data_IF_606272472898
#
_entry.id   IF_606272472898
#
_cell.length_a   1.000
_cell.length_b   1.000
_cell.length_c   1.000
_cell.angle_alpha   90.00
_cell.angle_beta   90.00
_cell.angle_gamma   90.00
#
_symmetry.space_group_name_H-M   'P 1'
#
loop_
_entity.id
_entity.type
_entity.pdbx_description
1 polymer ?
#
# COMPACT_ATOMS: atom_id res chain seq x y z
N UNK A 1 -24.24 8.59 -24.61
CA UNK A 1 -22.32 8.66 -24.33
C UNK A 1 -22.56 8.24 -23.51
N UNK A 2 -22.49 6.40 -23.14
CA UNK A 2 -21.63 6.06 -22.27
C UNK A 2 -20.05 6.06 -22.07
N UNK A 3 -19.44 6.76 -21.34
CA UNK A 3 -18.69 7.25 -20.68
C UNK A 3 -17.82 5.93 -20.13
N UNK A 4 -16.96 4.77 -20.83
CA UNK A 4 -16.55 3.91 -20.31
C UNK A 4 -15.94 4.07 -18.78
N UNK A 5 -16.68 3.13 -17.84
CA UNK A 5 -15.73 3.09 -16.59
C UNK A 5 -14.66 2.37 -16.56
N UNK A 6 -13.58 3.23 -17.25
CA UNK A 6 -12.49 1.67 -17.05
C UNK A 6 -11.43 3.20 -16.64
N UNK A 7 -10.28 2.54 -16.09
CA UNK A 7 -9.04 2.85 -15.62
C UNK A 7 -8.34 3.50 -17.00
N UNK A 8 -7.76 4.62 -17.18
CA UNK A 8 -6.76 5.43 -18.60
C UNK A 8 -5.87 4.25 -18.52
N UNK A 9 -5.19 4.51 -20.03
CA UNK A 9 -4.13 3.75 -20.16
C UNK A 9 -2.65 4.04 -19.22
N UNK A 10 -2.93 5.10 -18.89
CA UNK A 10 -1.64 5.75 -17.33
C UNK A 10 -1.79 4.95 -16.75
N UNK A 11 -3.45 4.73 -16.33
CA UNK A 11 -3.46 4.35 -14.82
C UNK A 11 -3.28 2.98 -14.92
N UNK A 12 -3.10 2.09 -16.10
CA UNK A 12 -3.31 0.72 -16.38
C UNK A 12 -1.75 0.79 -15.93
N UNK A 13 -1.59 1.29 -16.09
CA UNK A 13 0.98 1.43 -16.40
C UNK A 13 0.81 1.52 -14.66
N UNK A 14 0.44 2.48 -14.23
CA UNK A 14 0.80 2.46 -12.50
C UNK A 14 0.00 1.32 -11.79
N UNK A 15 -1.32 0.85 -12.06
CA UNK A 15 -1.72 -0.34 -11.46
C UNK A 15 -0.89 -1.24 -11.96
N UNK A 16 -0.13 -1.88 -12.91
CA UNK A 16 0.97 -2.31 -13.11
C UNK A 16 2.66 -2.04 -12.20
N UNK A 17 2.94 -1.14 -12.27
CA UNK A 17 3.78 -0.71 -11.18
C UNK A 17 3.23 -1.45 -9.83
N UNK A 18 2.31 -0.53 -9.42
CA UNK A 18 1.92 -0.75 -7.73
C UNK A 18 1.46 -2.75 -7.53
N UNK A 19 1.49 -3.18 -9.05
CA UNK A 19 1.12 -4.69 -8.55
C UNK A 19 2.13 -5.86 -8.53
N UNK A 20 3.15 -5.47 -9.76
CA UNK A 20 4.30 -5.67 -9.67
C UNK A 20 5.83 -5.44 -8.99
N UNK A 21 6.20 -4.05 -9.40
CA UNK A 21 7.35 -3.54 -8.67
C UNK A 21 6.78 -3.30 -7.11
N UNK A 22 5.17 -2.96 -7.02
CA UNK A 22 6.01 -2.38 -5.32
C UNK A 22 4.61 -3.58 -4.55
N UNK A 23 4.96 -4.83 -5.18
CA UNK A 23 3.88 -6.38 -4.80
C UNK A 23 2.53 -5.76 -4.15
N UNK A 24 1.58 -4.60 -4.29
CA UNK A 24 0.50 -4.35 -3.93
C UNK A 24 -0.48 -5.11 -4.18
N UNK A 25 -1.88 -5.62 -3.42
CA UNK A 25 -2.67 -6.48 -3.42
C UNK A 25 -3.45 -5.65 -4.14
N UNK A 26 -4.19 -6.69 -5.12
CA UNK A 26 -5.89 -5.98 -6.28
C UNK A 26 -6.64 -5.32 -4.98
N UNK A 27 -6.57 -5.51 -3.71
CA UNK A 27 -7.56 -4.95 -2.97
C UNK A 27 -7.29 -3.64 -2.28
N UNK A 28 -5.71 -3.23 -2.62
CA UNK A 28 -5.16 -2.37 -1.64
C UNK A 28 -4.85 -1.04 -3.30
N UNK A 29 -4.38 -1.48 -4.42
CA UNK A 29 -4.46 -1.17 -5.63
C UNK A 29 -5.29 0.27 -5.32
N UNK A 30 -6.64 -0.06 -5.68
CA UNK A 30 -7.49 0.83 -5.90
C UNK A 30 -7.49 1.99 -4.67
N UNK A 31 -7.36 1.48 -3.33
CA UNK A 31 -7.29 2.26 -2.34
C UNK A 31 -6.05 3.34 -2.72
N UNK A 32 -5.27 2.93 -2.95
CA UNK A 32 -4.05 3.62 -3.26
C UNK A 32 -4.14 4.51 -4.71
N UNK A 33 -4.97 4.22 -5.65
CA UNK A 33 -5.50 5.41 -6.52
C UNK A 33 -6.24 6.48 -5.95
N UNK A 34 -7.34 5.93 -5.47
CA UNK A 34 -8.20 6.61 -4.92
C UNK A 34 -9.90 6.28 -6.04
N UNK A 35 -9.98 5.54 -6.49
CA UNK A 35 -10.70 4.83 -7.55
C UNK A 35 -10.80 3.73 -8.11
N UNK A 36 -12.05 3.00 -8.65
CA UNK A 36 -11.43 1.96 -8.56
C UNK A 36 -12.34 1.03 -7.65
N UNK A 37 -12.84 -0.71 -8.02
CA UNK A 37 -13.04 -1.69 -7.53
C UNK A 37 -12.10 -2.42 -7.48
N UNK A 38 -11.78 -3.06 -6.53
CA UNK A 38 -10.89 -4.71 -6.95
C UNK A 38 -11.12 -5.29 -7.68
N UNK A 39 -12.42 -5.60 -8.54
CA UNK A 39 -12.81 -6.14 -9.72
C UNK A 39 -12.39 -5.74 -11.04
N UNK A 40 -12.59 -3.57 -10.95
CA UNK A 40 -12.09 -3.28 -12.08
C UNK A 40 -10.05 -3.35 -12.23
N UNK A 41 -9.75 -3.34 -10.83
CA UNK A 41 -7.95 -3.54 -11.03
C UNK A 41 -8.27 -5.06 -11.47
N UNK A 42 -8.15 -6.09 -11.24
CA UNK A 42 -8.23 -7.49 -11.22
C UNK A 42 -8.57 -7.01 -13.24
N UNK A 43 -9.40 -6.70 -13.46
CA UNK A 43 -9.48 -6.82 -14.90
C UNK A 43 -8.82 -5.54 -15.89
N UNK A 44 -8.13 -4.79 -15.38
CA UNK A 44 -6.90 -4.23 -15.41
C UNK A 44 -6.05 -4.66 -15.89
N UNK A 45 -5.65 -5.67 -14.79
CA UNK A 45 -4.30 -6.64 -14.86
C UNK A 45 -4.58 -7.36 -15.97
N UNK A 46 -5.48 -7.78 -15.98
CA UNK A 46 -6.24 -8.88 -17.29
C UNK A 46 -6.00 -8.56 -18.36
N UNK A 47 -6.06 -7.03 -18.84
CA UNK A 47 -5.77 -6.16 -19.98
C UNK A 47 -4.45 -6.35 -20.28
N UNK A 48 -3.97 -5.77 -19.20
CA UNK A 48 -2.57 -5.33 -19.49
C UNK A 48 -1.72 -6.97 -19.25
N UNK A 49 -2.40 -7.50 -19.68
CA UNK A 49 -1.38 -9.27 -20.00
C UNK A 49 -0.73 -9.71 -18.71
N UNK A 50 -1.24 -9.27 -17.77
CA UNK A 50 -0.76 -9.92 -16.41
C UNK A 50 -0.74 -11.00 -15.36
N UNK A 51 -1.15 -12.26 -17.12
CA UNK A 51 -1.97 -13.52 -16.03
C UNK A 51 -0.88 -14.31 -15.64
N UNK A 52 0.71 -14.15 -15.52
CA UNK A 52 1.44 -15.46 -14.54
C UNK A 52 2.37 -14.48 -13.87
N UNK A 53 2.09 -13.06 -13.07
CA UNK A 53 3.39 -12.57 -12.44
C UNK A 53 2.94 -12.81 -10.74
N UNK A 54 2.67 -14.49 -10.31
CA UNK A 54 2.99 -14.79 -9.21
C UNK A 54 4.88 -15.36 -9.13
N UNK A 55 5.04 -15.25 -10.20
CA UNK A 55 6.95 -15.13 -10.46
C UNK A 55 7.81 -13.89 -10.84
N UNK A 56 7.25 -12.70 -11.19
CA UNK A 56 7.57 -11.58 -11.36
C UNK A 56 7.23 -10.58 -10.42
N UNK A 57 6.45 -10.96 -9.65
CA UNK A 57 5.57 -10.15 -8.23
C UNK A 57 7.00 -10.08 -7.41
N UNK A 58 7.51 -8.79 -7.17
CA UNK A 58 8.01 -8.30 -5.98
C UNK A 58 6.98 -8.97 -5.14
N UNK A 59 7.32 -10.03 -4.24
CA UNK A 59 6.87 -10.54 -2.94
C UNK A 59 7.27 -9.27 -2.29
N UNK A 60 5.93 -7.87 -1.65
CA UNK A 60 6.47 -6.91 -0.59
C UNK A 60 6.88 -8.17 0.24
N UNK A 61 8.11 -7.56 1.10
CA UNK A 61 9.01 -8.64 2.02
C UNK A 61 7.68 -8.46 3.11
N UNK A 62 7.31 -9.87 4.01
CA UNK A 62 6.32 -9.60 4.67
C UNK A 62 6.82 -8.57 6.07
N UNK A 63 5.51 -7.69 6.34
CA UNK A 63 6.38 -6.51 7.28
C UNK A 63 6.82 -7.27 8.68
N UNK A 64 8.15 -7.27 8.59
CA UNK A 64 9.05 -7.80 10.01
C UNK A 64 9.34 -6.45 11.11
N UNK A 65 9.25 -7.28 12.25
CA UNK A 65 9.56 -6.21 13.45
C UNK A 65 11.02 -5.77 12.87
N UNK A 66 11.26 -4.70 13.88
CA UNK A 66 12.94 -4.35 13.24
C UNK A 66 13.08 -3.67 12.10
N UNK A 67 11.65 -3.01 11.17
CA UNK A 67 12.22 -2.64 9.58
C UNK A 67 11.33 -1.27 10.11
N UNK A 68 12.11 -0.36 9.42
CA UNK A 68 12.55 0.93 9.67
C UNK A 68 11.68 1.10 8.13
N UNK A 69 10.95 2.57 8.26
CA UNK A 69 9.89 2.90 7.30
C UNK A 69 10.48 4.42 7.44
N UNK A 70 10.80 5.43 6.80
CA UNK A 70 11.06 6.62 7.02
C UNK A 70 11.97 6.45 8.60
N UNK A 71 10.67 7.63 9.10
CA UNK A 71 11.08 7.50 10.38
C UNK A 71 10.66 6.69 11.60
N UNK A 72 9.84 5.81 10.93
CA UNK A 72 8.93 4.85 11.50
C UNK A 72 9.67 3.43 11.79
N UNK A 73 10.20 2.51 12.68
CA UNK A 73 10.14 1.49 12.92
C UNK A 73 9.45 0.75 13.55
N UNK A 74 8.58 -0.38 12.61
CA UNK A 74 8.04 -1.42 13.36
C UNK A 74 8.41 -2.52 14.58
N UNK A 75 7.83 -2.43 15.69
CA UNK A 75 7.83 -3.04 16.84
C UNK A 75 7.89 -4.36 16.83
N UNK A 76 6.25 -4.82 16.55
CA UNK A 76 5.69 -6.12 17.15
C UNK A 76 4.13 -5.96 15.99
N UNK A 77 3.80 -6.90 15.51
CA UNK A 77 2.26 -7.32 15.09
C UNK A 77 1.79 -7.50 15.89
N UNK A 78 0.30 -6.76 16.13
CA UNK A 78 -0.77 -6.62 16.75
C UNK A 78 -1.36 -8.09 16.21
N UNK A 79 -1.42 -9.34 17.33
CA UNK A 79 -2.43 -10.81 17.05
C UNK A 79 -3.48 -10.51 16.79
N UNK A 80 -3.85 -9.33 18.17
CA UNK A 80 -5.48 -9.84 18.61
C UNK A 80 -6.30 -8.90 17.50
N UNK A 81 -5.91 -8.17 16.62
CA UNK A 81 -6.84 -7.43 15.48
C UNK A 81 -6.98 -8.22 14.21
N UNK A 82 -8.42 -8.01 13.90
CA UNK A 82 -8.78 -9.06 12.37
C UNK A 82 -7.84 -7.99 11.29
N UNK A 83 -7.53 -6.90 11.98
CA UNK A 83 -6.74 -6.30 10.55
C UNK A 83 -5.15 -6.39 10.87
N UNK A 84 -4.47 -6.14 10.31
CA UNK A 84 -2.86 -6.08 9.80
C UNK A 84 -2.73 -5.22 10.75
N UNK A 85 -1.98 -4.79 12.01
CA UNK A 85 -1.92 -4.02 12.95
C UNK A 85 -0.22 -3.95 13.08
N UNK A 86 0.56 -3.46 13.56
CA UNK A 86 1.85 -2.91 13.97
C UNK A 86 1.84 -2.41 14.64
N UNK A 87 2.55 -2.39 16.39
CA UNK A 87 3.27 -1.19 17.50
C UNK A 87 4.49 -0.47 16.55
N UNK A 88 4.44 0.05 16.04
CA UNK A 88 5.52 1.47 15.69
C UNK A 88 5.84 2.01 16.57
N UNK A 89 7.20 2.86 16.38
CA UNK A 89 8.01 3.64 17.36
C UNK A 89 8.18 4.80 16.34
N UNK A 90 8.69 5.82 16.23
CA UNK A 90 8.77 6.83 15.49
C UNK A 90 10.63 7.17 16.09
N UNK A 91 11.12 8.13 14.72
CA UNK A 91 12.30 8.52 15.97
C UNK A 91 12.27 9.62 16.60
N UNK A 92 11.16 10.09 16.97
CA UNK A 92 10.66 10.91 18.00
C UNK A 92 10.59 10.27 19.38
N UNK A 93 10.83 8.98 19.52
CA UNK A 93 10.44 7.90 20.78
C UNK A 93 9.09 7.66 21.05
N UNK A 94 7.98 8.49 20.39
CA UNK A 94 6.77 8.18 20.51
C UNK A 94 6.41 6.52 19.92
N UNK A 95 5.45 5.91 20.51
CA UNK A 95 5.13 4.83 19.84
C UNK A 95 3.62 4.71 19.83
N UNK A 96 3.03 4.16 18.51
CA UNK A 96 1.67 4.14 18.09
C UNK A 96 1.40 2.07 17.41
N UNK A 97 0.44 2.71 17.35
CA UNK A 97 -0.33 1.38 16.78
C UNK A 97 -0.63 2.06 15.25
N UNK A 98 -0.51 1.67 14.28
CA UNK A 98 -0.66 1.61 12.86
C UNK A 98 -0.65 0.40 12.13
N UNK A 99 -1.72 0.66 10.85
CA UNK A 99 -1.69 -0.44 9.70
C UNK A 99 -0.10 -0.30 8.91
N UNK A 100 0.96 -1.01 8.62
CA UNK A 100 1.81 -0.74 8.01
C UNK A 100 1.98 -0.37 6.36
N UNK A 101 0.95 -0.81 6.28
CA UNK A 101 0.38 -0.50 4.44
C UNK A 101 0.44 1.32 4.29
N UNK A 102 -0.13 1.52 5.21
CA UNK A 102 -0.04 3.35 5.52
C UNK A 102 1.38 4.30 5.88
N UNK A 103 2.34 2.97 5.81
CA UNK A 103 3.84 4.15 5.97
C UNK A 103 4.67 3.27 4.56
N UNK A 104 3.95 2.84 3.77
CA UNK A 104 3.95 1.78 2.12
C UNK A 104 3.42 2.81 0.95
N UNK A 105 2.27 3.71 1.60
CA UNK A 105 1.28 4.36 0.52
C UNK A 105 2.61 5.27 -0.12
N UNK A 106 1.98 5.98 -2.01
CA UNK A 106 3.05 6.69 -2.12
C UNK A 106 2.79 7.89 -1.54
N UNK A 107 3.65 9.50 -1.72
CA UNK A 107 4.27 10.57 -1.33
C UNK A 107 2.24 11.18 -1.33
N UNK A 108 1.74 11.04 -2.23
CA UNK A 108 0.51 11.83 -2.82
C UNK A 108 -0.23 11.45 -2.30
N UNK A 109 -0.69 10.59 -1.10
CA UNK A 109 -2.04 9.64 -0.69
C UNK A 109 -2.21 10.02 0.97
N UNK A 110 -3.33 10.26 1.08
CA UNK A 110 -4.01 11.48 2.15
C UNK A 110 -3.36 10.36 3.37
N UNK A 111 -3.62 9.14 3.50
CA UNK A 111 -3.60 8.64 4.42
C UNK A 111 -2.13 7.91 4.96
N UNK A 112 -1.26 8.50 3.80
CA UNK A 112 0.19 8.07 3.64
C UNK A 112 0.83 9.25 5.38
N UNK A 113 1.27 8.09 6.15
CA UNK A 113 2.08 8.12 6.82
C UNK A 113 3.66 8.38 7.13
N UNK A 114 4.38 9.60 7.43
CA UNK A 114 5.66 9.35 6.99
C UNK A 114 6.11 9.50 8.37
N UNK A 115 5.76 9.93 9.55
CA UNK A 115 6.01 10.57 10.94
C UNK A 115 4.80 10.00 11.94
N UNK A 116 5.21 10.08 12.96
CA UNK A 116 4.32 10.40 14.23
C UNK A 116 3.71 11.58 14.18
N UNK A 117 2.52 11.49 15.31
CA UNK A 117 1.65 12.88 15.35
C UNK A 117 2.48 13.69 15.86
N UNK A 118 3.16 14.06 16.64
CA UNK A 118 3.76 14.69 17.44
C UNK A 118 5.42 15.04 16.33
N UNK A 119 5.56 14.28 15.54
CA UNK A 119 6.38 15.35 14.25
C UNK A 119 5.89 15.87 13.18
N UNK A 120 4.67 15.52 12.87
CA UNK A 120 3.67 16.08 12.15
C UNK A 120 2.82 17.52 13.05
N UNK A 121 2.54 17.59 14.15
CA UNK A 121 2.17 18.93 14.27
C UNK A 121 3.59 20.08 14.94
N UNK A 122 4.90 19.76 14.34
CA UNK A 122 5.84 20.73 14.51
C UNK A 122 6.12 21.59 12.43
#
# INVERSE_FOLDING_TARGET
MGKKSGFTSAEIEEIKRLYLKEGRSILQIPKILGKGSENSVRNALYKAKVKNASEERTKLDRFKPEQTYGNITLIKKLTKSKKLRYHVRCSCGYEFDIDPFRLTLPENHKDRVTACQRCNES
#
